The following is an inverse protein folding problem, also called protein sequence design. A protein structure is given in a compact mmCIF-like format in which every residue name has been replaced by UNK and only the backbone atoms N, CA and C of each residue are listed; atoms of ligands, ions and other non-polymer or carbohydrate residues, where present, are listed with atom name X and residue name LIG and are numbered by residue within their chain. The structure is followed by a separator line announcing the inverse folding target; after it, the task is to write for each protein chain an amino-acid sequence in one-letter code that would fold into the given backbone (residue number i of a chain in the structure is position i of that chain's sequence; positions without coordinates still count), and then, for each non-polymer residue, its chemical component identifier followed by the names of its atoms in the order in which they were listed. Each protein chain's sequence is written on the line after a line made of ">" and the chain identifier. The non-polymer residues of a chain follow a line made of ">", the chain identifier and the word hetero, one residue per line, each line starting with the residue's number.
data_IF_783041172055
#
_entry.id   IF_783041172055
#
_cell.length_a   1.000
_cell.length_b   1.000
_cell.length_c   1.000
_cell.angle_alpha   90.00
_cell.angle_beta   90.00
_cell.angle_gamma   90.00
#
_symmetry.space_group_name_H-M   'P 1'
#
loop_
_entity.id
_entity.type
_entity.pdbx_description
1 polymer ?
#
# COMPACT_ATOMS: atom_id res chain seq x y z
N UNK A 1 3.63 17.59 19.65
CA UNK A 1 2.07 17.82 19.13
C UNK A 1 2.08 16.20 19.38
N UNK A 2 0.47 16.30 19.80
CA UNK A 2 0.21 14.98 20.48
C UNK A 2 -0.77 13.99 19.21
N UNK A 3 -0.31 13.27 19.15
CA UNK A 3 -0.87 12.48 17.51
C UNK A 3 -1.74 11.98 18.15
N UNK A 4 -3.44 11.87 18.42
CA UNK A 4 -4.43 11.28 18.88
C UNK A 4 -5.44 11.16 17.40
N UNK A 5 -5.03 11.33 16.31
CA UNK A 5 -5.84 11.34 15.33
C UNK A 5 -5.21 11.39 13.81
N UNK A 6 -6.28 11.42 12.93
CA UNK A 6 -5.76 10.97 11.37
C UNK A 6 -4.81 12.00 10.86
N UNK A 7 -5.48 13.54 11.28
CA UNK A 7 -5.43 14.57 10.66
C UNK A 7 -4.07 15.32 11.09
N UNK A 8 -3.70 15.28 12.67
CA UNK A 8 -2.27 15.12 13.19
C UNK A 8 -1.47 14.47 12.79
N UNK A 9 -1.56 13.36 12.79
CA UNK A 9 -0.80 12.20 11.81
C UNK A 9 -0.47 12.34 10.53
N UNK A 10 -1.86 12.88 9.83
CA UNK A 10 -1.13 13.05 8.47
C UNK A 10 -0.31 14.37 8.01
N UNK A 11 -0.41 15.30 9.44
CA UNK A 11 0.07 16.71 9.15
C UNK A 11 1.87 16.17 9.39
N UNK A 12 2.07 15.27 10.72
CA UNK A 12 3.21 14.69 10.95
C UNK A 12 3.91 13.97 10.05
N UNK A 13 3.37 13.14 9.23
CA UNK A 13 4.28 12.42 8.15
C UNK A 13 4.28 12.70 7.38
N UNK A 14 3.23 14.30 6.24
CA UNK A 14 3.56 14.69 5.62
C UNK A 14 5.12 15.49 5.57
N UNK A 15 5.23 16.13 7.11
CA UNK A 15 6.39 16.98 7.30
C UNK A 15 7.19 16.63 7.58
N UNK A 16 7.11 14.86 7.83
CA UNK A 16 8.65 13.77 7.50
C UNK A 16 9.21 13.38 5.95
N UNK A 17 8.00 13.39 5.51
CA UNK A 17 8.31 13.40 4.22
C UNK A 17 8.73 14.31 3.55
N UNK A 18 8.33 15.65 3.93
CA UNK A 18 8.88 16.96 3.11
C UNK A 18 10.29 16.79 3.67
N UNK A 19 10.93 17.20 4.96
CA UNK A 19 12.31 17.21 5.84
C UNK A 19 12.89 15.81 5.37
N UNK A 20 12.69 14.84 5.19
CA UNK A 20 13.86 13.94 4.62
C UNK A 20 13.37 13.74 3.35
N UNK A 21 12.99 13.95 2.33
CA UNK A 21 13.33 14.45 0.94
C UNK A 21 14.51 15.55 0.81
N UNK A 22 13.59 16.68 1.32
CA UNK A 22 15.11 17.63 1.31
C UNK A 22 16.17 17.68 2.02
N UNK A 23 16.40 16.63 2.52
CA UNK A 23 17.68 15.68 3.14
C UNK A 23 18.40 14.82 2.61
N UNK A 24 17.75 14.86 1.20
CA UNK A 24 18.13 13.74 0.45
C UNK A 24 17.83 12.00 0.73
N UNK A 25 17.47 11.95 1.82
CA UNK A 25 16.98 10.48 2.05
C UNK A 25 15.95 9.66 1.46
N UNK A 26 15.11 10.71 1.11
CA UNK A 26 14.06 9.58 0.78
C UNK A 26 13.42 10.50 -0.61
N UNK A 27 13.30 9.82 -1.63
CA UNK A 27 12.79 10.06 -3.30
C UNK A 27 10.92 10.05 -3.23
N UNK A 28 10.49 9.75 -4.46
CA UNK A 28 8.97 9.92 -4.51
C UNK A 28 8.10 9.70 -3.46
N UNK A 29 8.31 11.18 -3.15
CA UNK A 29 6.98 11.75 -1.56
C UNK A 29 6.39 12.70 -2.67
N UNK A 30 5.99 12.68 -3.87
CA UNK A 30 5.03 13.40 -4.90
C UNK A 30 4.69 12.45 -5.57
N UNK A 31 3.05 12.19 -5.13
CA UNK A 31 2.48 11.33 -6.39
C UNK A 31 2.41 11.44 -7.55
N UNK A 32 2.64 10.30 -8.70
CA UNK A 32 2.36 9.99 -9.86
C UNK A 32 1.56 10.15 -10.25
N UNK A 33 1.41 10.93 -11.64
CA UNK A 33 0.13 11.30 -12.38
C UNK A 33 0.09 11.24 -13.97
N UNK A 34 -1.22 11.47 -14.28
CA UNK A 34 -1.43 10.79 -15.74
C UNK A 34 -1.30 9.43 -16.08
N UNK A 35 -0.74 8.91 -16.91
CA UNK A 35 -0.66 7.31 -17.16
C UNK A 35 0.36 6.73 -16.52
N UNK A 36 0.96 7.66 -15.63
CA UNK A 36 1.68 6.71 -14.35
C UNK A 36 1.34 5.58 -13.59
N UNK A 37 0.12 5.67 -13.14
CA UNK A 37 -0.66 5.02 -12.60
C UNK A 37 -0.37 3.58 -13.09
N UNK A 38 -1.28 3.59 -14.42
CA UNK A 38 -1.36 2.27 -14.67
C UNK A 38 0.46 1.69 -15.21
N UNK A 39 1.39 2.53 -15.08
CA UNK A 39 2.50 1.99 -15.83
C UNK A 39 3.20 1.37 -14.61
N UNK A 40 2.87 1.95 -13.28
CA UNK A 40 3.32 1.66 -11.94
C UNK A 40 2.57 0.12 -11.51
N UNK A 41 1.35 0.05 -11.85
CA UNK A 41 0.29 -1.26 -11.12
C UNK A 41 0.59 -2.67 -12.10
N UNK A 42 1.53 -2.30 -13.32
CA UNK A 42 2.67 -3.55 -14.27
C UNK A 42 3.60 -3.57 -13.29
N UNK A 43 4.64 -2.53 -13.29
CA UNK A 43 5.80 -2.85 -12.98
C UNK A 43 5.57 -3.36 -11.43
N UNK A 44 4.31 -3.59 -10.50
CA UNK A 44 4.17 -4.07 -9.77
C UNK A 44 4.04 -5.44 -9.65
N UNK A 45 3.08 -5.58 -10.59
CA UNK A 45 2.99 -7.00 -10.81
C UNK A 45 4.13 -8.16 -11.44
N UNK A 46 5.04 -7.12 -12.35
CA UNK A 46 6.69 -7.58 -12.82
C UNK A 46 7.56 -7.66 -11.32
N UNK A 47 7.34 -6.37 -10.62
CA UNK A 47 7.89 -6.69 -9.67
C UNK A 47 7.92 -8.05 -8.15
N UNK A 48 6.43 -7.82 -8.41
CA UNK A 48 6.07 -9.43 -7.50
C UNK A 48 6.30 -10.49 -8.21
N UNK A 49 6.19 -10.71 -9.72
CA UNK A 49 6.47 -11.95 -10.33
C UNK A 49 8.21 -12.17 -10.17
N UNK A 50 8.57 -11.33 -10.15
CA UNK A 50 10.28 -11.46 -10.11
C UNK A 50 10.83 -12.13 -9.28
N UNK A 51 10.71 -10.99 -7.98
CA UNK A 51 10.88 -11.33 -6.76
C UNK A 51 10.08 -12.33 -5.71
N UNK A 52 8.89 -13.17 -6.07
CA UNK A 52 7.74 -13.84 -4.92
C UNK A 52 7.27 -14.95 -6.12
N UNK A 53 7.41 -15.35 -7.51
CA UNK A 53 7.24 -15.74 -8.20
C UNK A 53 5.04 -15.83 -8.23
N UNK A 54 4.49 -16.39 -7.92
CA UNK A 54 3.36 -16.29 -8.11
C UNK A 54 2.04 -16.73 -7.01
N UNK A 55 2.43 -15.80 -6.01
CA UNK A 55 2.01 -15.62 -4.42
C UNK A 55 0.13 -15.48 -4.72
N UNK A 56 -0.52 -15.47 -3.30
CA UNK A 56 -1.79 -15.47 -3.06
C UNK A 56 -1.69 -14.40 -2.66
N UNK A 57 -2.07 -12.91 -2.67
CA UNK A 57 -1.62 -11.55 -2.27
C UNK A 57 -3.36 -11.35 -1.74
N UNK A 58 -2.90 -10.61 -0.72
CA UNK A 58 -3.43 -9.21 0.16
C UNK A 58 -3.51 -7.76 -0.02
N UNK A 59 -4.12 -7.18 -0.98
CA UNK A 59 -4.26 -5.86 -0.99
C UNK A 59 -5.02 -5.34 -0.14
N UNK A 60 -4.19 -4.08 0.94
CA UNK A 60 -4.79 -3.88 2.23
C UNK A 60 -4.71 -2.47 0.83
N UNK A 61 -6.30 -1.85 0.79
CA UNK A 61 -6.31 -0.26 0.69
C UNK A 61 -6.94 -0.34 -1.04
N UNK A 62 -7.93 -0.03 -1.65
CA UNK A 62 -8.38 -0.16 -2.85
C UNK A 62 -7.38 0.40 -3.82
N UNK A 63 -6.41 0.63 -4.61
CA UNK A 63 -6.13 0.88 -5.90
C UNK A 63 -6.87 0.66 -7.16
N UNK A 64 -7.37 1.17 -7.89
CA UNK A 64 -8.39 0.57 -9.15
C UNK A 64 -7.15 0.00 -10.21
N UNK A 65 -5.95 1.12 -10.46
CA UNK A 65 -4.99 0.40 -11.13
C UNK A 65 -4.27 -0.75 -10.52
N UNK A 66 -3.71 -0.69 -9.47
CA UNK A 66 -3.14 -1.94 -8.93
C UNK A 66 -3.83 -3.47 -9.17
N UNK A 67 -5.32 -2.81 -8.45
CA UNK A 67 -6.38 -4.07 -7.81
C UNK A 67 -6.57 -4.57 -9.58
N UNK A 68 -6.82 -3.69 -10.45
CA UNK A 68 -6.48 -4.65 -12.26
C UNK A 68 -5.68 -5.53 -12.13
N UNK A 69 -4.10 -4.80 -12.50
CA UNK A 69 -3.28 -5.91 -12.72
C UNK A 69 -2.95 -6.71 -11.88
N UNK A 70 -3.27 -6.49 -10.35
CA UNK A 70 -3.00 -7.59 -9.73
C UNK A 70 -4.12 -8.80 -10.17
N UNK A 71 -5.23 -8.51 -10.03
CA UNK A 71 -6.64 -9.43 -10.30
C UNK A 71 -5.79 -10.10 -11.66
N UNK A 72 -5.56 -9.30 -12.88
CA UNK A 72 -5.30 -9.98 -14.04
C UNK A 72 -4.00 -11.39 -13.50
N UNK A 73 -3.17 -11.39 -12.40
CA UNK A 73 -1.76 -11.70 -12.57
C UNK A 73 -1.66 -12.99 -11.48
N UNK A 74 -2.37 -12.56 -10.66
CA UNK A 74 -2.61 -13.40 -9.34
C UNK A 74 -3.83 -13.91 -8.48
N UNK A 75 -3.79 -14.51 -7.42
CA UNK A 75 -4.82 -15.07 -6.79
C UNK A 75 -5.31 -13.73 -5.64
N UNK A 76 -6.04 -12.68 -6.07
CA UNK A 76 -6.45 -11.66 -4.99
C UNK A 76 -7.84 -11.61 -4.44
N UNK A 77 -7.19 -11.12 -3.23
CA UNK A 77 -8.05 -10.20 -2.04
C UNK A 77 -8.18 -8.94 -2.04
N UNK A 78 -9.25 -8.26 -1.52
CA UNK A 78 -8.86 -6.53 -1.17
C UNK A 78 -9.87 -6.39 0.44
N UNK A 79 -9.01 -5.48 0.74
CA UNK A 79 -9.64 -4.66 1.65
C UNK A 79 -9.97 -3.15 1.51
N UNK A 80 -10.57 -2.78 1.94
CA UNK A 80 -10.32 -0.97 1.98
C UNK A 80 -11.46 -0.84 3.25
N UNK A 81 -11.37 0.54 3.31
CA UNK A 81 -11.84 1.46 4.45
C UNK A 81 -13.20 1.96 3.81
N UNK A 82 -13.01 2.81 2.91
CA UNK A 82 -14.13 3.49 2.07
C UNK A 82 -15.51 2.40 1.94
N UNK A 83 -16.83 2.57 2.65
CA UNK A 83 -17.85 2.05 2.56
C UNK A 83 -18.71 2.00 1.00
N UNK A 84 -18.02 2.89 0.64
CA UNK A 84 -18.22 3.13 -1.12
C UNK A 84 -18.24 1.57 -1.90
N UNK A 85 -16.48 1.37 -1.73
CA UNK A 85 -16.12 0.01 -2.21
C UNK A 85 -16.47 -1.02 -1.24
N UNK A 86 -16.53 -1.56 -0.43
CA UNK A 86 -16.89 -2.45 0.32
C UNK A 86 -18.45 -3.04 -0.22
N UNK A 87 -17.80 -4.35 -0.53
CA UNK A 87 -19.14 -5.28 -1.17
C UNK A 87 -19.34 -5.19 -2.72
N UNK A 88 -18.24 -4.20 -3.31
CA UNK A 88 -18.64 -4.11 -5.00
C UNK A 88 -17.32 -5.03 -5.07
N UNK A 89 -17.88 -5.65 -6.26
CA UNK A 89 -17.15 -6.51 -7.53
C UNK A 89 -16.40 -5.67 -8.26
N UNK A 90 -15.32 -5.38 -7.98
CA UNK A 90 -14.15 -5.08 -9.09
C UNK A 90 -12.94 -5.58 -9.61
N UNK A 91 -13.26 -6.19 -11.20
CA UNK A 91 -12.19 -7.00 -11.37
C UNK A 91 -12.43 -8.13 -11.39
N UNK A 92 -13.40 -8.51 -11.02
CA UNK A 92 -13.69 -10.26 -10.32
C UNK A 92 -13.44 -10.13 -8.98
N UNK A 93 -13.19 -9.02 -8.51
CA UNK A 93 -12.66 -9.34 -7.05
C UNK A 93 -14.00 -8.50 -6.05
N UNK A 94 -14.67 -9.24 -4.93
CA UNK A 94 -14.88 -8.30 -3.88
C UNK A 94 -13.95 -8.02 -2.98
N UNK A 95 -14.16 -6.19 -3.16
CA UNK A 95 -14.03 -5.37 -2.21
C UNK A 95 -14.44 -5.73 -0.56
N UNK A 96 -13.36 -6.41 0.37
CA UNK A 96 -14.12 -6.40 1.66
C UNK A 96 -13.72 -5.74 3.01
N UNK A 97 -14.63 -5.80 4.04
CA UNK A 97 -14.47 -4.79 4.87
C UNK A 97 -13.16 -4.83 6.20
N UNK A 98 -12.53 -3.90 6.12
CA UNK A 98 -11.25 -4.20 6.86
C UNK A 98 -11.34 -5.20 8.07
N UNK A 99 -12.43 -5.58 8.33
CA UNK A 99 -12.66 -6.41 9.34
C UNK A 99 -12.08 -8.06 9.18
N UNK A 100 -11.92 -8.07 7.67
CA UNK A 100 -11.35 -9.36 7.20
C UNK A 100 -9.80 -9.22 7.07
N UNK A 101 -9.65 -8.15 7.37
CA UNK A 101 -7.55 -8.40 7.32
C UNK A 101 -6.83 -9.18 7.89
N UNK A 102 -7.32 -9.57 8.89
CA UNK A 102 -6.28 -11.08 10.03
C UNK A 102 -6.93 -11.88 8.56
N UNK A 103 -8.27 -12.37 8.55
CA UNK A 103 -8.43 -14.09 7.35
C UNK A 103 -8.02 -13.75 6.26
N UNK A 104 -7.29 -12.47 6.01
CA UNK A 104 -6.97 -12.38 4.58
C UNK A 104 -5.42 -12.43 4.72
N UNK A 105 -4.70 -11.76 5.70
CA UNK A 105 -3.36 -11.94 5.78
C UNK A 105 -2.90 -13.24 6.29
N UNK A 106 -3.94 -14.30 6.88
CA UNK A 106 -3.61 -16.04 7.06
C UNK A 106 -3.82 -16.56 5.80
N UNK A 107 -4.82 -16.20 4.90
CA UNK A 107 -4.74 -16.46 3.37
C UNK A 107 -3.49 -16.50 2.38
N UNK A 108 -3.23 -15.26 2.82
CA UNK A 108 -2.31 -14.98 1.70
C UNK A 108 -0.34 -15.48 2.08
N UNK A 109 0.46 -15.39 0.85
CA UNK A 109 1.95 -15.33 0.73
C UNK A 109 2.30 -14.11 0.86
N UNK A 110 2.20 -12.93 -0.02
CA UNK A 110 2.29 -11.75 0.29
C UNK A 110 1.14 -10.45 0.74
N UNK A 111 1.71 -9.42 1.73
CA UNK A 111 1.07 -8.33 1.54
C UNK A 111 1.33 -7.37 1.07
N UNK A 112 0.06 -6.32 0.35
CA UNK A 112 0.39 -5.05 -0.65
C UNK A 112 -0.36 -4.08 0.07
N UNK A 113 0.22 -3.13 0.92
CA UNK A 113 -0.39 -2.24 1.79
C UNK A 113 -0.39 -0.78 1.34
N UNK A 114 -1.56 -0.13 1.30
CA UNK A 114 -1.34 1.02 1.24
C UNK A 114 -0.21 1.91 2.61
N UNK A 115 0.35 2.74 1.74
CA UNK A 115 1.11 3.54 2.81
C UNK A 115 0.25 4.75 4.02
N UNK A 116 -0.55 4.80 3.72
CA UNK A 116 -1.73 5.52 4.71
C UNK A 116 -2.27 5.00 5.68
N UNK A 117 -1.68 3.26 5.75
CA UNK A 117 -1.82 2.70 7.12
C UNK A 117 -0.58 3.19 8.52
N UNK A 118 0.31 3.75 8.20
CA UNK A 118 1.21 4.61 8.99
C UNK A 118 0.27 5.75 9.55
N UNK A 119 -0.75 6.44 9.16
CA UNK A 119 -1.06 7.88 9.46
C UNK A 119 -2.72 7.30 10.09
N UNK A 120 -3.26 6.12 9.47
CA UNK A 120 -4.82 5.89 10.52
C UNK A 120 -4.00 4.76 11.42
N UNK A 121 -3.04 4.41 11.95
CA UNK A 121 -2.25 3.72 12.99
C UNK A 121 -2.84 2.50 12.94
N UNK A 122 -2.63 1.77 11.42
CA UNK A 122 -3.16 0.39 11.63
C UNK A 122 -1.82 -0.26 10.99
N UNK A 123 -0.64 0.38 10.50
CA UNK A 123 0.28 -0.36 9.86
C UNK A 123 1.08 -1.49 11.13
N UNK A 124 0.93 -1.70 11.83
CA UNK A 124 1.15 -2.61 13.21
C UNK A 124 0.46 -3.82 12.68
N UNK A 125 -0.43 -3.68 12.25
CA UNK A 125 -1.50 -5.67 11.50
C UNK A 125 -0.76 -5.84 11.03
N UNK A 126 0.07 -5.41 9.88
CA UNK A 126 0.63 -5.89 8.90
C UNK A 126 2.17 -6.20 8.61
N UNK A 127 2.64 -5.98 9.95
CA UNK A 127 4.20 -5.99 10.41
C UNK A 127 4.74 -7.90 10.96
N UNK A 128 5.31 -8.43 10.32
CA UNK A 128 5.85 -9.59 10.89
C UNK A 128 5.13 -10.88 10.76
N UNK A 129 4.31 -10.59 10.22
CA UNK A 129 3.49 -12.16 10.06
C UNK A 129 3.70 -12.86 8.67
N UNK A 130 4.02 -12.02 7.64
CA UNK A 130 4.17 -12.01 5.93
C UNK A 130 4.79 -11.04 5.57
N UNK A 131 5.85 -11.80 4.40
CA UNK A 131 6.41 -10.64 3.55
C UNK A 131 5.16 -9.37 2.93
N UNK A 132 6.49 -8.21 3.62
CA UNK A 132 4.90 -7.14 2.81
C UNK A 132 5.63 -6.01 2.14
N UNK A 133 4.66 -5.93 1.06
CA UNK A 133 5.50 -4.44 0.30
C UNK A 133 4.14 -2.96 0.75
N UNK A 134 4.64 -2.00 0.79
CA UNK A 134 4.01 -0.89 1.51
C UNK A 134 4.28 -0.11 0.37
N UNK A 135 3.14 0.13 -0.45
CA UNK A 135 3.20 1.08 -1.37
C UNK A 135 2.56 2.55 -1.41
N UNK A 136 2.95 3.58 -2.01
CA UNK A 136 2.18 4.82 -2.25
C UNK A 136 3.08 5.98 -1.54
N UNK A 137 3.19 7.04 -1.08
CA UNK A 137 3.95 8.25 -0.79
C UNK A 137 4.24 8.62 0.23
N UNK A 138 2.86 8.63 1.21
CA UNK A 138 2.40 8.75 2.41
C UNK A 138 4.14 7.61 3.07
N UNK A 139 3.79 6.47 2.83
CA UNK A 139 5.08 5.77 3.91
C UNK A 139 6.32 6.01 3.43
N UNK A 140 7.03 7.26 2.99
CA UNK A 140 8.23 7.06 2.38
C UNK A 140 9.29 7.50 3.27
N UNK A 141 9.11 8.61 4.66
CA UNK A 141 9.61 8.56 5.49
C UNK A 141 9.90 7.38 6.49
N UNK A 142 8.59 7.30 6.83
CA UNK A 142 8.91 5.88 7.72
C UNK A 142 9.17 4.76 6.92
N UNK A 143 8.88 4.50 6.10
CA UNK A 143 9.58 2.85 5.27
C UNK A 143 11.19 3.00 5.38
N UNK A 144 11.53 4.28 5.48
CA UNK A 144 13.58 4.67 5.27
C UNK A 144 13.72 4.49 6.92
N UNK A 145 12.99 4.82 8.07
CA UNK A 145 13.34 5.18 9.07
C UNK A 145 13.16 3.67 9.76
N UNK A 146 12.73 3.17 9.06
CA UNK A 146 12.12 1.18 9.82
C UNK A 146 12.68 0.52 8.96
N UNK A 147 13.76 0.91 7.53
CA UNK A 147 14.04 -0.10 6.75
C UNK A 147 12.58 -1.17 5.89
N UNK A 148 11.59 -0.40 5.53
CA UNK A 148 10.48 -0.74 5.22
C UNK A 148 10.59 -1.16 4.12
N UNK A 149 10.07 -2.16 3.26
CA UNK A 149 9.76 -2.89 1.72
C UNK A 149 8.83 -1.71 1.13
N UNK A 150 9.16 -0.31 0.52
CA UNK A 150 8.72 0.48 -0.14
C UNK A 150 8.16 0.46 -1.40
N UNK A 151 7.32 0.47 -1.97
CA UNK A 151 6.91 0.19 -3.97
C UNK A 151 6.14 1.86 -4.45
N UNK A 152 7.16 2.14 -4.47
CA UNK A 152 6.90 3.79 -5.62
C UNK A 152 7.39 4.60 -6.27
N UNK A 153 7.73 3.16 -7.29
CA UNK A 153 8.74 3.73 -8.42
C UNK A 153 8.63 4.53 -9.05
N UNK A 154 7.11 5.24 -9.52
CA UNK A 154 7.27 6.72 -10.15
C UNK A 154 6.60 7.72 -9.55
N UNK A 155 6.76 7.36 -8.06
CA UNK A 155 6.86 9.14 -7.46
C UNK A 155 7.76 9.83 -7.81
N UNK A 156 7.52 10.58 -7.27
CA UNK A 156 8.18 12.40 -8.25
C UNK A 156 9.10 12.72 -6.72
#
# INVERSE_FOLDING_TARGET
>A
MDLKNNYRRAIFISTLNAVLRHLGMVEGTVHCKDRDPQKCSQILAEHIKSKFGNPKIALVGFQPRMAESLAKNFRLKITDMDEQNIGEKKFGVEIQDPRKAQENINWCDLLVVTGSTVVNDTMKEFLGSKPVIFYGVTVAGAACLLDLNRFCPLGK
#
